data_IF_932547076666
#
_entry.id   IF_932547076666
#
_cell.length_a   1.000
_cell.length_b   1.000
_cell.length_c   1.000
_cell.angle_alpha   90.00
_cell.angle_beta   90.00
_cell.angle_gamma   90.00
#
_symmetry.space_group_name_H-M   'P 1'
#
loop_
_entity.id
_entity.type
_entity.pdbx_description
1 polymer ?
#
# COMPACT_ATOMS: atom_id res chain seq x y z
N UNK A 1 -24.42 0.30 8.04
CA UNK A 1 -24.74 0.68 6.81
C UNK A 1 -24.97 1.91 6.55
N UNK A 2 -24.17 2.94 5.70
CA UNK A 2 -25.29 4.45 5.67
C UNK A 2 -26.11 4.22 4.73
N UNK A 3 -26.92 5.32 4.68
CA UNK A 3 -27.88 5.55 3.47
C UNK A 3 -27.91 6.56 2.99
N UNK A 4 -28.01 7.28 1.78
CA UNK A 4 -27.85 8.44 1.19
C UNK A 4 -28.43 9.09 0.12
N UNK A 5 -29.36 9.90 0.23
CA UNK A 5 -30.51 9.94 -0.85
C UNK A 5 -29.65 11.07 -1.87
N UNK A 6 -29.94 10.74 -2.98
CA UNK A 6 -29.42 11.53 -3.94
C UNK A 6 -30.98 12.05 -5.06
N UNK A 7 -30.34 13.29 -5.49
CA UNK A 7 -31.41 13.36 -6.77
C UNK A 7 -30.82 12.32 -7.93
N UNK A 8 -31.23 12.56 -9.25
CA UNK A 8 -31.05 11.68 -10.31
C UNK A 8 -29.97 12.66 -10.75
N UNK A 9 -29.83 13.98 -10.90
CA UNK A 9 -28.98 14.93 -11.32
C UNK A 9 -27.85 14.66 -10.45
N UNK A 10 -27.79 14.85 -9.38
CA UNK A 10 -26.58 14.33 -8.22
C UNK A 10 -26.28 13.44 -8.32
N UNK A 11 -27.01 12.66 -8.27
CA UNK A 11 -26.21 10.59 -8.87
C UNK A 11 -25.50 10.91 -9.72
N UNK A 12 -25.81 10.82 -11.52
CA UNK A 12 -24.96 11.35 -12.61
C UNK A 12 -23.57 11.94 -12.35
N UNK A 13 -23.82 13.10 -11.49
CA UNK A 13 -22.90 14.34 -11.55
C UNK A 13 -21.47 13.31 -10.41
N UNK A 14 -22.13 12.59 -9.38
CA UNK A 14 -21.24 11.41 -8.64
C UNK A 14 -20.61 10.74 -9.40
N UNK A 15 -21.65 10.00 -9.82
CA UNK A 15 -21.34 8.72 -11.30
C UNK A 15 -20.11 9.09 -12.18
N UNK A 16 -20.23 10.41 -13.05
CA UNK A 16 -19.33 11.00 -13.95
C UNK A 16 -18.19 11.06 -13.20
N UNK A 17 -18.01 11.43 -11.80
CA UNK A 17 -16.94 11.87 -11.29
C UNK A 17 -16.08 10.71 -10.41
N UNK A 18 -16.78 9.37 -10.21
CA UNK A 18 -16.31 7.95 -9.80
C UNK A 18 -15.43 7.45 -11.10
N UNK A 19 -16.56 7.83 -12.68
CA UNK A 19 -15.69 7.05 -13.27
C UNK A 19 -14.36 8.04 -13.52
N UNK A 20 -14.08 9.09 -13.56
CA UNK A 20 -12.89 10.30 -14.28
C UNK A 20 -11.86 10.12 -12.70
N UNK A 21 -12.13 9.15 -11.46
CA UNK A 21 -11.70 8.47 -10.63
C UNK A 21 -10.96 7.47 -10.68
N UNK A 22 -12.05 6.27 -11.64
CA UNK A 22 -11.36 5.12 -11.70
C UNK A 22 -12.08 4.37 -10.33
N UNK A 23 -12.88 4.86 -9.65
CA UNK A 23 -13.61 4.24 -8.80
C UNK A 23 -14.91 3.42 -8.90
N UNK A 24 -15.83 3.15 -8.42
CA UNK A 24 -17.17 2.50 -8.35
C UNK A 24 -17.39 4.02 -7.13
N UNK A 25 -19.03 4.46 -7.57
CA UNK A 25 -19.69 5.31 -6.98
C UNK A 25 -19.36 5.34 -5.57
N UNK A 26 -19.90 4.14 -4.75
CA UNK A 26 -19.58 3.75 -3.33
C UNK A 26 -18.21 4.23 -2.79
N UNK A 27 -17.33 3.40 -3.79
CA UNK A 27 -16.15 3.57 -3.19
C UNK A 27 -15.64 5.19 -3.10
N UNK A 28 -15.59 5.93 -4.33
CA UNK A 28 -16.05 7.57 -4.53
C UNK A 28 -16.73 8.28 -3.78
N UNK A 29 -17.45 7.97 -3.02
CA UNK A 29 -17.77 8.87 -1.98
C UNK A 29 -17.93 8.00 -0.36
N UNK A 30 -17.31 7.05 -0.33
CA UNK A 30 -16.64 6.65 0.99
C UNK A 30 -15.02 7.28 1.29
N UNK A 31 -14.48 7.53 0.00
CA UNK A 31 -13.37 8.30 -0.23
C UNK A 31 -13.48 9.82 0.34
N UNK A 32 -13.94 10.50 0.22
CA UNK A 32 -14.84 11.89 0.22
C UNK A 32 -15.47 12.09 1.58
N UNK A 33 -16.16 10.97 1.80
CA UNK A 33 -16.76 11.15 2.94
C UNK A 33 -15.45 11.06 4.76
N UNK A 34 -14.56 10.05 4.15
CA UNK A 34 -13.71 9.46 5.10
C UNK A 34 -12.45 10.83 5.21
N UNK A 35 -12.61 11.98 3.94
CA UNK A 35 -11.76 12.99 3.80
C UNK A 35 -12.13 14.05 4.59
N UNK A 36 -13.70 14.22 4.26
CA UNK A 36 -14.55 15.25 5.16
C UNK A 36 -14.12 15.02 6.46
N UNK A 37 -14.19 13.45 7.45
CA UNK A 37 -14.41 12.98 8.39
C UNK A 37 -12.72 13.12 9.06
N UNK A 38 -11.72 13.59 8.01
CA UNK A 38 -10.17 13.59 8.57
C UNK A 38 -9.56 12.57 8.39
N UNK A 39 -10.15 11.31 8.12
CA UNK A 39 -10.16 9.94 8.00
C UNK A 39 -9.41 9.64 6.56
N UNK A 40 -8.20 9.61 6.13
CA UNK A 40 -7.94 9.41 4.78
C UNK A 40 -7.26 7.99 4.95
N UNK A 41 -7.47 6.88 4.09
CA UNK A 41 -6.76 5.90 2.84
C UNK A 41 -6.25 6.59 1.81
N UNK A 42 -4.89 6.75 1.70
CA UNK A 42 -3.94 7.56 0.95
C UNK A 42 -3.76 6.70 -0.20
N UNK A 43 -4.38 5.43 -0.22
CA UNK A 43 -3.56 4.67 -1.31
C UNK A 43 -4.52 4.48 -2.55
N UNK A 44 -4.09 4.87 -4.08
CA UNK A 44 -4.90 4.16 -5.14
C UNK A 44 -4.44 2.74 -5.09
N UNK A 45 -4.97 2.22 -6.30
CA UNK A 45 -5.10 0.61 -6.80
C UNK A 45 -4.20 0.15 -7.31
N UNK A 46 -3.13 1.04 -7.68
CA UNK A 46 -1.43 0.71 -7.99
C UNK A 46 -0.82 0.55 -6.72
N UNK A 47 -1.18 1.58 -5.51
CA UNK A 47 -0.24 1.67 -4.18
C UNK A 47 -0.85 0.08 -3.17
N UNK A 48 -1.78 -0.05 -3.81
CA UNK A 48 -2.37 -1.22 -3.45
C UNK A 48 -1.61 -2.30 -3.61
N UNK A 49 -1.85 -2.69 -4.99
CA UNK A 49 -1.08 -3.47 -5.09
C UNK A 49 0.48 -3.53 -5.14
N UNK A 50 1.45 -2.39 -4.64
CA UNK A 50 3.12 -2.35 -4.91
C UNK A 50 2.49 -2.93 -3.06
N UNK A 51 1.92 -2.30 -2.55
CA UNK A 51 2.15 -3.04 -0.73
C UNK A 51 1.98 -4.21 -1.23
N UNK A 52 1.10 -4.88 -1.73
CA UNK A 52 0.61 -6.44 -1.81
C UNK A 52 1.72 -6.90 -2.21
N UNK A 53 2.51 -6.60 -3.27
CA UNK A 53 3.66 -7.32 -4.02
C UNK A 53 5.01 -7.56 -2.38
N UNK A 54 5.21 -5.63 -2.16
CA UNK A 54 6.07 -5.47 -0.90
C UNK A 54 6.09 -6.66 0.56
N UNK A 55 4.32 -6.90 0.77
CA UNK A 55 4.43 -7.87 1.70
C UNK A 55 4.35 -9.01 1.67
N UNK A 56 4.40 -9.71 0.12
CA UNK A 56 4.75 -11.26 -0.11
C UNK A 56 6.11 -11.41 0.35
N UNK A 57 6.74 -10.44 -0.50
CA UNK A 57 8.72 -10.45 -0.20
C UNK A 57 8.86 -10.73 1.21
N UNK A 58 8.43 -9.21 1.82
CA UNK A 58 9.04 -9.58 3.46
C UNK A 58 8.25 -10.85 3.72
N UNK A 59 7.24 -11.29 3.81
CA UNK A 59 7.15 -12.64 4.34
C UNK A 59 8.25 -13.71 3.19
N UNK A 60 8.59 -13.53 2.26
CA UNK A 60 9.31 -14.51 2.09
C UNK A 60 10.71 -14.63 2.82
N UNK A 61 11.06 -13.35 2.47
CA UNK A 61 12.39 -12.94 3.79
C UNK A 61 12.41 -13.22 5.29
N UNK A 62 11.19 -13.41 6.22
CA UNK A 62 11.02 -13.55 7.22
C UNK A 62 10.95 -14.95 7.61
N UNK A 63 10.44 -15.79 6.24
CA UNK A 63 10.51 -17.23 6.41
C UNK A 63 11.60 -17.73 6.62
N UNK A 64 12.57 -17.03 5.48
CA UNK A 64 14.12 -17.20 5.01
C UNK A 64 14.87 -17.33 6.43
N UNK A 65 15.26 -16.03 6.94
CA UNK A 65 15.39 -15.55 8.30
C UNK A 65 15.10 -16.43 9.20
N UNK A 66 13.72 -16.96 9.51
CA UNK A 66 13.59 -18.00 10.44
C UNK A 66 13.90 -19.33 10.46
N UNK A 67 14.22 -19.50 9.08
CA UNK A 67 14.77 -21.22 8.53
C UNK A 67 16.50 -21.49 9.17
N UNK A 68 17.27 -20.21 8.72
CA UNK A 68 18.78 -20.16 9.10
C UNK A 68 18.18 -19.62 10.40
N UNK A 69 17.84 -19.01 11.14
CA UNK A 69 17.33 -19.20 12.95
C UNK A 69 17.41 -20.66 13.41
N UNK A 70 15.92 -21.12 12.96
CA UNK A 70 16.31 -22.06 13.00
C UNK A 70 17.47 -23.34 13.29
N UNK A 71 17.92 -23.18 11.75
CA UNK A 71 18.86 -24.27 11.34
C UNK A 71 20.02 -24.15 12.42
N UNK A 72 20.58 -22.61 12.81
CA UNK A 72 21.28 -22.42 13.84
C UNK A 72 20.97 -22.95 15.23
N UNK A 73 19.67 -23.01 15.52
CA UNK A 73 19.54 -22.83 16.96
C UNK A 73 19.36 -24.82 16.95
N UNK A 74 19.22 -25.27 15.85
CA UNK A 74 19.68 -26.97 15.95
C UNK A 74 20.62 -27.12 16.24
N UNK A 75 21.94 -26.32 16.13
CA UNK A 75 23.44 -26.93 16.07
C UNK A 75 23.75 -27.28 15.20
N UNK A 76 22.97 -26.94 13.48
CA UNK A 76 23.08 -27.21 11.84
C UNK A 76 24.44 -26.24 11.96
N UNK A 77 25.42 -26.40 11.31
CA UNK A 77 26.45 -25.51 10.38
C UNK A 77 25.48 -24.88 9.17
N UNK A 78 25.24 -23.49 9.28
CA UNK A 78 24.88 -23.29 7.97
C UNK A 78 26.07 -21.95 7.23
N UNK A 79 26.42 -21.77 6.18
CA UNK A 79 27.34 -21.34 5.29
C UNK A 79 27.27 -20.03 5.84
N UNK A 80 28.73 -19.30 5.80
CA UNK A 80 28.45 -18.02 5.91
C UNK A 80 28.31 -16.97 5.23
N UNK A 81 27.81 -17.42 3.70
CA UNK A 81 27.37 -17.08 2.16
C UNK A 81 25.86 -17.50 2.55
N UNK A 82 25.03 -18.50 3.03
CA UNK A 82 23.78 -18.52 2.70
C UNK A 82 23.38 -17.58 3.97
N UNK A 83 23.79 -17.20 5.19
CA UNK A 83 23.33 -15.82 6.08
C UNK A 83 23.91 -14.75 4.99
N UNK A 84 24.69 -14.41 4.69
CA UNK A 84 24.90 -13.54 3.63
C UNK A 84 23.95 -12.87 2.72
N UNK A 85 24.02 -13.93 2.08
CA UNK A 85 22.68 -14.00 0.44
C UNK A 85 21.09 -13.82 1.33
N UNK A 86 20.78 -13.97 2.44
CA UNK A 86 19.38 -14.26 3.16
C UNK A 86 19.55 -12.76 3.79
N UNK A 87 20.39 -12.33 4.18
CA UNK A 87 20.49 -10.52 4.85
C UNK A 87 20.45 -9.71 3.77
N UNK A 88 21.43 -9.99 2.71
CA UNK A 88 21.54 -9.13 1.71
C UNK A 88 20.20 -9.02 0.75
N UNK A 89 19.04 -10.16 0.67
CA UNK A 89 17.98 -10.02 -0.06
C UNK A 89 17.07 -9.41 1.04
N UNK A 90 16.99 -9.58 2.25
CA UNK A 90 16.21 -8.88 3.06
C UNK A 90 16.47 -6.99 3.09
N UNK A 91 17.96 -6.69 3.25
CA UNK A 91 17.83 -4.96 3.07
C UNK A 91 18.07 -4.80 1.39
N UNK A 92 17.67 -5.11 0.31
CA UNK A 92 17.28 -4.97 -1.00
C UNK A 92 15.56 -5.07 -0.57
N UNK A 93 14.94 -5.50 -0.61
CA UNK A 93 14.04 -5.40 -0.14
C UNK A 93 12.98 -4.22 0.83
N UNK A 94 13.45 -4.44 1.93
CA UNK A 94 13.73 -3.31 2.95
C UNK A 94 13.85 -1.73 2.51
N UNK A 95 15.00 -1.71 1.55
CA UNK A 95 15.09 -0.98 0.91
C UNK A 95 13.95 -0.12 -0.19
N UNK A 96 13.52 -1.16 -1.14
CA UNK A 96 12.45 -0.83 -1.61
C UNK A 96 11.24 -0.81 -1.32
N UNK A 97 10.84 -1.00 -0.55
CA UNK A 97 9.80 -0.80 0.72
C UNK A 97 9.92 0.75 1.16
N UNK A 98 11.04 1.32 1.88
CA UNK A 98 11.19 2.90 2.14
C UNK A 98 11.30 3.88 0.60
N UNK A 99 11.34 3.15 -0.44
CA UNK A 99 11.36 3.88 -1.55
C UNK A 99 9.99 4.33 -1.63
N UNK A 100 9.15 3.08 -2.24
CA UNK A 100 7.78 3.28 -2.55
C UNK A 100 6.89 4.21 -1.35
N UNK A 101 7.00 3.71 -0.17
CA UNK A 101 6.14 4.59 0.91
C UNK A 101 6.76 6.00 0.67
N UNK A 102 7.88 6.32 0.44
CA UNK A 102 8.24 7.84 0.58
C UNK A 102 7.69 8.25 -0.68
N UNK A 103 8.07 7.49 -1.85
CA UNK A 103 6.92 8.09 -3.25
C UNK A 103 5.65 8.11 -2.72
N UNK A 104 4.51 7.16 -2.44
CA UNK A 104 3.71 7.67 -2.25
C UNK A 104 3.25 8.13 -1.33
N UNK A 105 4.09 8.44 -0.43
CA UNK A 105 3.43 9.96 0.62
C UNK A 105 3.85 11.42 0.17
N UNK A 106 4.80 11.67 -1.27
CA UNK A 106 5.40 12.47 -1.82
C UNK A 106 3.93 13.10 -2.66
N UNK A 107 3.81 11.70 -3.60
CA UNK A 107 2.45 11.55 -4.66
C UNK A 107 1.24 12.11 -3.59
N UNK A 108 0.97 12.00 -2.41
CA UNK A 108 -0.05 11.96 -1.37
C UNK A 108 0.13 13.68 -1.33
N UNK A 109 1.57 14.21 -0.84
CA UNK A 109 1.47 15.52 -0.73
C UNK A 109 1.44 16.55 -1.55
N UNK A 110 1.96 16.21 -2.91
CA UNK A 110 1.79 17.29 -4.12
C UNK A 110 0.01 17.07 -4.56
N UNK A 111 -0.37 15.87 -4.57
CA UNK A 111 -2.18 15.64 -4.68
C UNK A 111 -2.71 17.06 -3.38
N UNK A 112 -2.44 16.96 -2.67
CA UNK A 112 -2.68 18.25 -1.84
C UNK A 112 -2.31 19.69 -2.11
N UNK A 113 -1.22 20.02 -2.61
CA UNK A 113 -1.05 21.43 -3.30
C UNK A 113 -1.82 21.54 -4.72
N UNK A 114 -2.13 20.66 -5.34
CA UNK A 114 -2.56 21.22 -6.62
C UNK A 114 -3.74 21.50 -6.62
N UNK A 115 -4.70 21.59 -5.56
CA UNK A 115 -6.26 21.69 -5.45
C UNK A 115 -6.85 23.07 -4.82
N UNK A 116 -5.69 23.35 -4.24
CA UNK A 116 -5.49 25.32 -3.80
C UNK A 116 -5.92 26.10 -4.40
N UNK A 117 -6.11 25.77 -5.88
CA UNK A 117 -5.96 26.90 -6.77
C UNK A 117 -7.57 26.93 -7.60
#
# INVERSE_FOLDING_TARGET
MAHIRLSQDEFCAVEAAAERAGLSVSAFIRSLSLEGAGLRPFLTEADRAIIGLLARDMRAIGSNLNQVARAINAGRSVGASDVANVVADARAVANTVVVELADMTQRAATARRGRSG
#
